data_IF_026149627358
#
_entry.id   IF_026149627358
#
_cell.length_a   1.000
_cell.length_b   1.000
_cell.length_c   1.000
_cell.angle_alpha   90.00
_cell.angle_beta   90.00
_cell.angle_gamma   90.00
#
_symmetry.space_group_name_H-M   'P 1'
#
loop_
_entity.id
_entity.type
_entity.pdbx_description
1 polymer ?
#
# COMPACT_ATOMS: atom_id res chain seq x y z
N UNK A 1 60.89 -48.95 53.35
CA UNK A 1 60.30 -50.05 52.88
C UNK A 1 59.74 -50.25 51.87
N UNK A 2 59.19 -50.98 51.11
CA UNK A 2 58.41 -51.17 49.44
C UNK A 2 57.11 -52.21 49.91
N UNK A 3 56.03 -51.50 49.70
CA UNK A 3 54.77 -52.78 49.04
C UNK A 3 54.13 -53.54 50.21
N UNK A 4 53.03 -53.49 50.25
CA UNK A 4 51.99 -54.33 49.78
C UNK A 4 50.39 -53.78 50.01
N UNK A 5 49.89 -54.05 49.14
CA UNK A 5 48.27 -55.21 48.35
C UNK A 5 47.26 -54.50 49.40
N UNK A 6 46.29 -54.40 48.08
CA UNK A 6 45.15 -54.59 47.88
C UNK A 6 44.14 -54.97 49.13
N UNK A 7 42.50 -54.37 48.52
CA UNK A 7 40.82 -54.78 48.38
C UNK A 7 40.22 -54.66 49.75
N UNK A 8 38.85 -53.25 50.44
CA UNK A 8 38.11 -53.82 50.43
C UNK A 8 37.26 -53.07 49.76
N UNK A 9 36.07 -54.25 49.09
CA UNK A 9 34.75 -53.38 48.37
C UNK A 9 33.78 -53.30 49.39
N UNK A 10 33.05 -52.32 49.06
CA UNK A 10 31.60 -52.25 49.47
C UNK A 10 30.44 -51.42 49.15
N UNK A 11 30.09 -52.73 48.35
CA UNK A 11 28.73 -52.42 47.20
C UNK A 11 27.53 -50.95 47.44
N UNK A 12 27.50 -50.69 46.57
CA UNK A 12 25.81 -50.05 45.80
C UNK A 12 25.42 -49.22 46.94
N UNK A 13 24.97 -47.86 46.96
CA UNK A 13 23.42 -47.33 47.20
C UNK A 13 23.88 -46.36 46.19
N UNK A 14 21.65 -46.67 45.58
CA UNK A 14 21.01 -45.09 45.08
C UNK A 14 21.44 -44.37 44.79
N UNK A 15 20.89 -43.81 43.32
CA UNK A 15 20.32 -42.90 43.04
C UNK A 15 20.55 -41.43 43.68
N UNK A 16 21.06 -40.47 42.76
CA UNK A 16 21.11 -38.92 42.98
C UNK A 16 21.39 -38.55 41.47
N UNK A 17 20.47 -38.82 40.83
CA UNK A 17 20.75 -38.24 39.04
C UNK A 17 20.17 -36.92 39.52
N UNK A 18 21.12 -35.64 39.54
CA UNK A 18 20.26 -34.09 38.95
C UNK A 18 19.71 -34.29 38.06
N UNK A 19 18.64 -34.94 38.08
CA UNK A 19 17.22 -34.30 37.24
C UNK A 19 16.86 -32.72 37.28
N UNK A 20 17.78 -32.00 36.74
CA UNK A 20 17.65 -30.66 36.52
C UNK A 20 16.64 -30.36 36.14
N UNK A 21 15.20 -30.68 36.84
CA UNK A 21 13.81 -30.24 36.28
C UNK A 21 14.16 -28.52 35.95
N UNK A 22 14.62 -28.43 34.88
CA UNK A 22 14.06 -26.65 34.13
C UNK A 22 12.48 -27.32 33.70
N UNK A 23 11.69 -26.50 35.32
CA UNK A 23 10.32 -26.25 35.16
C UNK A 23 10.37 -25.07 34.23
N UNK A 24 10.08 -25.51 32.94
CA UNK A 24 9.64 -24.68 31.91
C UNK A 24 8.22 -24.06 32.48
N UNK A 25 8.33 -22.58 32.44
CA UNK A 25 7.19 -22.14 33.21
C UNK A 25 5.93 -22.50 31.64
N UNK A 26 5.16 -22.99 31.88
CA UNK A 26 4.00 -22.68 30.84
C UNK A 26 4.39 -21.07 30.41
N UNK A 27 4.18 -21.21 28.82
CA UNK A 27 4.37 -20.09 28.31
C UNK A 27 2.50 -19.87 27.90
N UNK A 28 2.96 -18.81 28.73
CA UNK A 28 1.24 -17.76 29.04
C UNK A 28 0.66 -17.40 27.66
N UNK A 29 -0.11 -17.66 26.68
CA UNK A 29 -0.81 -17.19 25.93
C UNK A 29 -1.91 -16.87 26.02
N UNK A 30 -2.41 -15.90 25.20
CA UNK A 30 -3.94 -15.33 25.17
C UNK A 30 -4.10 -15.57 23.60
N UNK A 31 -5.10 -15.46 23.30
CA UNK A 31 -6.25 -15.44 22.14
C UNK A 31 -6.84 -14.08 22.28
N UNK A 32 -6.49 -13.21 21.03
CA UNK A 32 -7.96 -12.41 21.10
C UNK A 32 -8.08 -12.15 19.54
N UNK A 33 -9.69 -11.50 19.79
CA UNK A 33 -10.32 -10.80 18.53
C UNK A 33 -10.22 -9.34 18.55
N UNK A 34 -10.35 -8.61 17.86
CA UNK A 34 -9.80 -7.29 17.40
C UNK A 34 -10.50 -6.37 16.31
N UNK A 35 -11.18 -5.23 16.66
CA UNK A 35 -11.68 -4.50 15.51
C UNK A 35 -10.66 -3.68 14.77
N UNK A 36 -10.67 -3.79 13.34
CA UNK A 36 -10.10 -3.21 12.57
C UNK A 36 -10.63 -2.42 11.83
N UNK A 37 -10.17 -0.86 11.35
CA UNK A 37 -11.21 0.17 11.18
C UNK A 37 -9.87 0.46 9.97
N UNK A 38 -10.26 -0.05 8.08
CA UNK A 38 -9.76 0.84 7.07
C UNK A 38 -10.36 2.20 7.20
N UNK A 39 -9.53 2.43 6.38
CA UNK A 39 -9.95 4.47 6.15
C UNK A 39 -8.79 5.03 4.91
N UNK A 40 -9.98 5.61 3.61
CA UNK A 40 -8.79 6.07 2.87
C UNK A 40 -8.29 7.32 3.29
N UNK A 41 -7.30 7.23 2.85
CA UNK A 41 -6.57 8.93 3.08
C UNK A 41 -6.00 9.63 2.51
N UNK A 42 -5.40 9.31 1.03
CA UNK A 42 -4.60 10.26 0.73
C UNK A 42 -5.25 10.88 -1.00
N UNK A 43 -5.80 10.26 -1.22
CA UNK A 43 -6.94 11.31 -2.83
C UNK A 43 -8.07 11.38 -2.38
N UNK A 44 -8.22 11.90 -1.05
CA UNK A 44 -10.36 12.04 -0.57
C UNK A 44 -9.99 13.24 -0.37
N UNK A 45 -8.92 14.30 -0.65
CA UNK A 45 -8.82 15.74 0.83
C UNK A 45 -9.92 16.50 0.55
N UNK A 46 -11.44 15.95 1.45
CA UNK A 46 -12.35 16.59 1.61
C UNK A 46 -13.78 17.23 0.69
N UNK A 47 -14.68 16.56 0.97
CA UNK A 47 -16.09 16.69 1.31
C UNK A 47 -16.70 16.02 2.20
N UNK A 48 -17.36 16.62 2.87
CA UNK A 48 -18.66 15.63 4.31
C UNK A 48 -19.83 15.02 2.96
N UNK A 49 -19.75 13.61 3.06
CA UNK A 49 -20.59 12.77 2.25
C UNK A 49 -22.35 13.80 1.25
N UNK A 50 -22.37 13.31 -0.08
CA UNK A 50 -21.99 11.96 -0.52
C UNK A 50 -20.59 11.71 -1.36
N UNK A 51 -19.65 13.28 -2.18
CA UNK A 51 -19.05 12.94 -3.03
C UNK A 51 -17.59 13.67 -2.71
N UNK A 52 -16.96 12.75 -2.86
CA UNK A 52 -15.69 13.24 -2.96
C UNK A 52 -15.07 14.00 -3.57
N UNK A 53 -14.02 14.81 -3.43
CA UNK A 53 -13.46 16.25 -4.19
C UNK A 53 -12.91 15.36 -5.67
N UNK A 54 -11.85 14.86 -5.03
CA UNK A 54 -11.37 14.02 -6.45
C UNK A 54 -11.48 12.65 -6.65
N UNK A 55 -11.24 12.12 -5.70
CA UNK A 55 -11.46 10.77 -6.05
C UNK A 55 -13.02 10.18 -6.17
N UNK A 56 -13.23 9.34 -6.91
CA UNK A 56 -14.75 8.39 -7.21
C UNK A 56 -15.12 7.21 -6.05
N UNK A 57 -16.21 7.15 -6.14
CA UNK A 57 -16.44 5.54 -4.92
C UNK A 57 -15.82 4.21 -6.01
N UNK A 58 -15.60 4.19 -6.61
CA UNK A 58 -14.67 3.41 -7.43
C UNK A 58 -13.41 3.31 -6.83
N UNK A 59 -12.74 4.58 -7.05
CA UNK A 59 -11.40 4.54 -6.65
C UNK A 59 -10.95 4.36 -5.12
N UNK A 60 -11.71 4.16 -4.27
CA UNK A 60 -12.27 4.34 -3.20
C UNK A 60 -12.57 3.14 -2.41
N UNK A 61 -13.14 1.93 -3.50
CA UNK A 61 -13.69 0.93 -2.97
C UNK A 61 -12.54 0.08 -2.83
N UNK A 62 -12.68 -0.93 -1.63
CA UNK A 62 -11.78 -2.41 -1.65
C UNK A 62 -12.90 -3.34 -1.47
N UNK A 63 -12.45 -4.16 -2.16
CA UNK A 63 -13.07 -5.65 -2.60
C UNK A 63 -12.71 -7.09 -2.00
N UNK A 64 -11.17 -6.58 -1.48
CA UNK A 64 -10.81 -7.60 -0.63
C UNK A 64 -9.39 -6.85 0.38
N UNK A 65 -8.93 -7.31 1.11
CA UNK A 65 -7.49 -7.21 1.74
C UNK A 65 -7.21 -8.43 1.80
N UNK A 66 -5.41 -8.50 2.46
CA UNK A 66 -5.03 -9.24 2.71
C UNK A 66 -4.37 -8.31 4.11
N UNK A 67 -4.17 -8.88 5.52
CA UNK A 67 -4.04 -8.36 7.08
C UNK A 67 -3.22 -9.08 7.13
N UNK A 68 -1.94 -8.31 7.94
CA UNK A 68 -0.82 -9.32 8.72
C UNK A 68 -0.26 -8.26 9.50
N UNK A 69 -0.42 -8.99 11.09
CA UNK A 69 0.01 -8.71 12.32
C UNK A 69 1.45 -9.19 12.68
N UNK A 70 2.76 -8.00 13.02
CA UNK A 70 3.92 -7.78 13.52
C UNK A 70 3.95 -8.00 14.75
N UNK A 71 4.88 -8.84 15.40
CA UNK A 71 5.78 -8.39 16.54
C UNK A 71 6.70 -7.39 16.48
N UNK A 72 7.43 -7.00 17.69
CA UNK A 72 8.49 -6.28 16.96
C UNK A 72 9.57 -6.18 16.62
N UNK A 73 9.83 -8.15 16.61
CA UNK A 73 11.42 -8.24 15.80
C UNK A 73 10.87 -8.40 14.38
N UNK A 74 9.61 -8.08 13.55
CA UNK A 74 8.98 -8.17 12.53
C UNK A 74 8.47 -9.46 12.17
N UNK A 75 8.12 -10.66 13.23
CA UNK A 75 8.04 -11.95 12.45
C UNK A 75 6.31 -11.63 12.48
N UNK A 76 5.73 -12.53 11.51
CA UNK A 76 4.27 -12.29 11.64
C UNK A 76 3.76 -13.61 12.73
N UNK A 77 2.72 -12.52 13.51
CA UNK A 77 2.16 -13.33 14.51
C UNK A 77 0.48 -14.13 14.02
N UNK A 78 0.24 -13.10 13.07
CA UNK A 78 -1.27 -13.37 12.83
C UNK A 78 -1.51 -12.81 11.15
N UNK A 79 -2.54 -13.38 10.35
CA UNK A 79 -2.80 -12.87 9.50
C UNK A 79 -4.19 -13.47 8.78
N UNK A 80 -4.68 -12.57 8.44
CA UNK A 80 -6.69 -12.70 7.87
C UNK A 80 -6.22 -12.25 6.15
N UNK A 81 -7.18 -12.89 5.66
CA UNK A 81 -7.65 -12.51 4.46
C UNK A 81 -9.07 -12.29 4.37
N UNK A 82 -9.67 -11.31 3.92
CA UNK A 82 -11.30 -11.00 3.71
C UNK A 82 -11.20 -10.49 2.45
N UNK A 83 -12.07 -11.54 1.91
CA UNK A 83 -12.66 -11.89 0.35
C UNK A 83 -14.24 -10.56 0.26
N UNK A 84 -14.77 -10.46 1.57
CA UNK A 84 -16.26 -9.33 1.78
C UNK A 84 -15.50 -8.67 3.06
N UNK A 85 -16.36 -7.40 2.52
CA UNK A 85 -15.70 -6.08 3.18
C UNK A 85 -16.86 -5.85 3.94
N UNK A 86 -18.02 -6.01 3.90
CA UNK A 86 -19.20 -5.65 3.65
C UNK A 86 -19.47 -4.38 3.28
N UNK A 87 -20.39 -3.44 3.97
CA UNK A 87 -20.79 -2.31 3.17
C UNK A 87 -19.25 -0.84 3.88
N UNK A 88 -18.96 -0.33 2.93
CA UNK A 88 -18.51 1.00 2.73
C UNK A 88 -19.27 2.35 3.67
N UNK A 89 -18.53 2.59 4.86
CA UNK A 89 -19.22 3.30 5.99
C UNK A 89 -18.15 4.73 5.69
N UNK A 90 -19.13 5.91 6.24
CA UNK A 90 -17.97 7.24 6.63
C UNK A 90 -17.85 6.73 7.82
N UNK A 91 -16.47 6.83 8.00
CA UNK A 91 -16.49 6.99 9.65
C UNK A 91 -15.24 8.01 9.96
N UNK A 92 -15.21 8.93 10.39
CA UNK A 92 -14.85 10.44 11.01
C UNK A 92 -14.32 11.09 9.62
N UNK A 93 -15.34 11.15 9.13
CA UNK A 93 -15.42 11.79 7.38
C UNK A 93 -14.29 11.36 6.22
N UNK A 94 -14.12 10.37 6.58
CA UNK A 94 -13.50 9.23 6.11
C UNK A 94 -14.26 8.24 5.37
N UNK A 95 -13.97 7.66 4.20
CA UNK A 95 -15.00 6.18 3.50
C UNK A 95 -14.02 5.08 4.14
N UNK A 96 -14.47 3.84 4.85
CA UNK A 96 -13.99 3.05 5.43
C UNK A 96 -14.71 2.27 5.69
N UNK A 97 -14.14 0.98 6.07
CA UNK A 97 -14.57 -0.84 6.20
C UNK A 97 -14.81 -0.71 7.65
N UNK A 98 -15.30 -1.44 8.21
CA UNK A 98 -15.08 -1.93 9.93
C UNK A 98 -14.86 -3.62 9.63
N UNK A 99 -13.63 -4.20 10.02
CA UNK A 99 -13.49 -5.75 9.76
C UNK A 99 -13.12 -6.42 11.49
N UNK A 100 -13.20 -7.67 11.50
CA UNK A 100 -13.15 -8.37 12.58
C UNK A 100 -11.42 -9.39 12.67
N UNK A 101 -10.62 -9.07 12.85
CA UNK A 101 -9.11 -10.05 13.36
C UNK A 101 -9.63 -10.92 14.23
N UNK A 102 -9.82 -12.21 13.86
CA UNK A 102 -10.17 -13.01 14.75
C UNK A 102 -8.47 -13.98 14.83
N UNK A 103 -8.88 -14.33 16.29
CA UNK A 103 -7.77 -15.26 17.03
C UNK A 103 -6.34 -14.96 16.82
N UNK A 104 -5.96 -13.66 17.02
CA UNK A 104 -4.76 -13.31 17.21
C UNK A 104 -4.10 -13.55 18.49
N UNK A 105 -3.46 -14.15 18.35
CA UNK A 105 -2.42 -15.30 19.27
C UNK A 105 -1.26 -14.24 19.93
N UNK A 106 -1.08 -14.18 21.30
CA UNK A 106 0.57 -13.20 21.89
C UNK A 106 0.47 -14.13 22.94
N UNK A 107 2.16 -13.96 23.73
CA UNK A 107 2.33 -14.93 24.55
C UNK A 107 3.07 -14.53 25.45
N UNK A 108 3.22 -14.21 26.49
CA UNK A 108 3.23 -13.76 28.12
C UNK A 108 2.26 -12.85 28.54
N UNK A 109 2.61 -12.19 29.95
CA UNK A 109 1.62 -11.40 30.85
C UNK A 109 1.32 -9.81 30.47
N UNK A 110 1.93 -9.28 29.62
CA UNK A 110 2.31 -7.92 29.24
C UNK A 110 1.97 -7.78 28.07
N UNK A 111 1.44 -5.91 28.14
CA UNK A 111 1.47 -5.88 26.45
C UNK A 111 2.25 -5.71 25.42
N UNK A 112 1.61 -6.05 24.17
CA UNK A 112 2.31 -6.52 22.82
C UNK A 112 1.95 -4.99 21.71
N UNK A 113 3.80 -4.24 22.23
CA UNK A 113 3.55 -3.43 20.84
C UNK A 113 4.01 -4.24 19.45
N UNK A 114 2.40 -4.13 18.52
CA UNK A 114 2.56 -4.88 17.22
C UNK A 114 2.44 -3.52 16.14
N UNK A 115 2.74 -4.06 14.84
CA UNK A 115 2.71 -3.33 13.74
C UNK A 115 1.29 -3.89 12.79
N UNK A 116 0.39 -3.63 11.89
CA UNK A 116 -0.87 -4.17 11.09
C UNK A 116 -0.22 -3.68 10.03
N UNK A 117 -0.03 -4.75 9.15
CA UNK A 117 0.21 -4.12 7.62
C UNK A 117 -1.56 -4.36 6.87
N UNK A 118 -1.45 -3.83 5.68
CA UNK A 118 -2.91 -4.22 4.82
C UNK A 118 -2.52 -3.91 3.80
N UNK A 119 -2.59 -4.76 2.53
CA UNK A 119 -2.93 -4.73 1.34
C UNK A 119 -4.08 -5.31 0.62
N UNK A 120 -4.77 -4.09 -0.02
CA UNK A 120 -6.25 -4.67 -0.21
C UNK A 120 -6.70 -4.50 -1.95
N UNK A 121 -7.32 -4.94 -2.53
CA UNK A 121 -7.40 -5.53 -4.01
C UNK A 121 -6.22 -5.74 -4.91
N UNK A 122 -5.28 -6.76 -3.99
CA UNK A 122 -3.84 -7.24 -4.60
C UNK A 122 -5.03 -9.13 -4.29
N UNK A 123 -3.65 -9.85 -5.18
CA UNK A 123 -4.28 -11.08 -5.03
C UNK A 123 -3.43 -11.56 -3.66
N UNK A 124 -4.34 -11.98 -2.60
CA UNK A 124 -3.76 -12.37 -1.47
C UNK A 124 -3.06 -13.22 -1.15
N UNK A 125 -2.76 -14.08 -2.41
CA UNK A 125 -2.18 -15.33 -2.28
C UNK A 125 -1.09 -15.09 -2.41
N UNK A 126 -0.30 -13.83 -2.56
CA UNK A 126 1.13 -13.30 -3.16
C UNK A 126 1.60 -13.68 -1.49
N UNK A 127 1.28 -13.10 -0.44
CA UNK A 127 1.33 -13.12 1.28
C UNK A 127 1.00 -14.33 2.16
N UNK A 128 1.17 -15.12 1.10
CA UNK A 128 0.76 -16.17 2.13
C UNK A 128 1.60 -17.17 2.73
N UNK A 129 2.99 -17.16 2.24
CA UNK A 129 4.20 -17.47 2.74
C UNK A 129 5.39 -16.73 3.54
N UNK A 130 4.55 -15.14 3.40
CA UNK A 130 5.75 -14.24 4.03
C UNK A 130 5.48 -15.06 5.89
N UNK A 131 6.66 -15.08 6.42
CA UNK A 131 6.59 -15.30 7.42
C UNK A 131 6.95 -13.87 8.30
N UNK A 132 7.96 -12.57 7.73
CA UNK A 132 7.96 -11.90 8.25
C UNK A 132 7.72 -10.18 7.78
N UNK A 133 7.96 -9.00 8.00
CA UNK A 133 7.60 -8.29 7.79
C UNK A 133 8.78 -7.82 6.44
N UNK A 134 10.01 -8.03 6.37
CA UNK A 134 11.06 -8.38 5.31
C UNK A 134 10.46 -9.03 4.15
N UNK A 135 9.78 -9.87 4.34
CA UNK A 135 8.92 -11.01 3.00
C UNK A 135 8.10 -10.24 2.28
N UNK A 136 7.66 -8.92 3.26
CA UNK A 136 6.47 -8.27 2.27
C UNK A 136 7.59 -7.20 1.35
N UNK A 137 8.53 -6.52 1.69
CA UNK A 137 9.31 -5.60 1.20
C UNK A 137 9.79 -5.94 0.11
N UNK A 138 10.05 -7.40 0.15
CA UNK A 138 10.30 -8.49 -1.31
C UNK A 138 9.38 -8.31 -2.34
N UNK A 139 8.03 -8.44 -2.03
CA UNK A 139 7.03 -8.74 -2.74
C UNK A 139 6.33 -7.56 -3.78
N UNK A 140 6.21 -8.07 -4.70
CA UNK A 140 5.82 -7.20 -6.17
C UNK A 140 4.74 -7.77 -6.20
N UNK A 141 4.05 -6.91 -6.54
CA UNK A 141 2.06 -6.49 -7.56
C UNK A 141 2.83 -6.19 -9.18
N UNK A 142 1.98 -7.02 -9.97
CA UNK A 142 1.65 -6.85 -11.19
C UNK A 142 0.41 -6.62 -11.85
N UNK A 143 -0.13 -5.60 -11.98
CA UNK A 143 -1.53 -5.17 -12.97
C UNK A 143 -1.54 -5.44 -14.60
N UNK A 144 -2.26 -6.08 -14.95
CA UNK A 144 -2.37 -6.11 -16.61
C UNK A 144 -3.13 -4.77 -17.11
N UNK A 145 -3.70 -4.29 -16.48
CA UNK A 145 -4.49 -3.38 -16.40
C UNK A 145 -5.28 -2.70 -14.90
N UNK A 146 -5.34 -1.04 -15.11
CA UNK A 146 -6.17 -0.89 -13.92
C UNK A 146 -7.84 -0.50 -14.17
N UNK A 147 -8.01 -1.12 -12.96
CA UNK A 147 -9.65 -0.60 -13.08
C UNK A 147 -9.31 0.06 -11.81
N UNK A 148 -10.75 1.46 -11.71
CA UNK A 148 -10.83 2.05 -10.62
C UNK A 148 -11.49 1.51 -9.13
N UNK A 149 -12.69 0.39 -9.64
CA UNK A 149 -12.42 -0.18 -8.54
C UNK A 149 -11.59 -1.14 -7.94
N UNK A 150 -10.50 -1.74 -8.18
CA UNK A 150 -9.76 -2.59 -8.05
C UNK A 150 -8.00 -1.67 -7.93
N UNK A 151 -8.18 -0.50 -7.66
CA UNK A 151 -7.04 -0.28 -7.14
C UNK A 151 -6.37 -0.43 -5.92
N UNK A 152 -5.27 -0.79 -6.29
CA UNK A 152 -4.51 -1.41 -5.14
C UNK A 152 -4.60 -0.54 -3.83
N UNK A 153 -4.10 -1.10 -2.90
CA UNK A 153 -4.35 0.30 -1.57
C UNK A 153 -3.15 -0.32 -0.53
N UNK A 154 -2.23 0.29 0.37
CA UNK A 154 -1.73 -0.07 1.10
C UNK A 154 -1.49 0.93 2.54
N UNK A 155 -1.87 0.15 3.77
CA UNK A 155 -1.56 0.62 4.77
C UNK A 155 -1.07 -0.13 6.11
N UNK A 156 -0.27 1.16 7.08
CA UNK A 156 0.70 0.47 8.20
C UNK A 156 0.22 0.81 9.39
N UNK A 157 -0.18 0.23 10.29
CA UNK A 157 -0.45 1.17 11.58
C UNK A 157 0.34 0.56 13.05
N UNK A 158 0.69 1.09 13.84
CA UNK A 158 1.86 0.84 15.21
C UNK A 158 0.08 0.47 16.33
N UNK A 159 0.46 -0.31 16.94
CA UNK A 159 -0.87 -0.36 18.16
C UNK A 159 -0.30 -1.12 19.56
N UNK A 160 -0.92 -1.56 20.68
CA UNK A 160 -0.66 -1.94 21.28
C UNK A 160 -1.72 -2.80 21.79
N UNK A 161 -1.37 -4.47 21.57
CA UNK A 161 -2.06 -5.18 22.34
C UNK A 161 -2.21 -4.97 23.51
N UNK A 162 -3.51 -4.86 24.30
CA UNK A 162 -3.83 -5.15 25.87
C UNK A 162 -3.82 -6.69 26.83
N UNK A 163 -3.15 -6.67 27.58
CA UNK A 163 -2.92 -7.90 28.00
C UNK A 163 -4.20 -8.04 29.37
N UNK A 164 -5.21 -9.00 29.06
CA UNK A 164 -6.52 -9.07 30.07
C UNK A 164 -6.78 -8.00 30.13
N UNK A 165 -6.68 -7.06 28.61
CA UNK A 165 -8.00 -5.46 28.54
C UNK A 165 -8.51 -5.56 27.51
N UNK A 166 -9.25 -4.26 28.03
CA UNK A 166 -9.84 -4.03 26.45
C UNK A 166 -8.96 -3.47 25.56
N UNK A 167 -9.15 -3.49 24.16
CA UNK A 167 -8.32 -3.16 22.79
C UNK A 167 -9.26 -2.01 22.11
N UNK A 168 -9.02 -1.08 21.99
CA UNK A 168 -9.25 -0.16 20.92
C UNK A 168 -9.34 -0.96 19.11
N UNK A 169 -10.30 -0.13 18.61
CA UNK A 169 -9.87 -0.41 17.42
C UNK A 169 -8.86 -0.11 16.61
N UNK A 170 -8.48 -0.99 16.44
CA UNK A 170 -7.02 -0.15 14.83
C UNK A 170 -7.10 0.17 14.42
N UNK A 171 -6.96 1.55 14.08
CA UNK A 171 -7.49 2.01 12.97
C UNK A 171 -5.73 2.54 12.02
N UNK A 172 -6.32 2.07 10.83
CA UNK A 172 -5.35 2.01 9.30
C UNK A 172 -5.16 2.90 8.55
N UNK A 173 -5.10 3.60 8.51
CA UNK A 173 -4.80 4.88 6.91
C UNK A 173 -4.43 4.32 5.98
N UNK A 174 -5.10 3.74 4.55
CA UNK A 174 -5.05 3.38 3.85
C UNK A 174 -4.42 4.31 1.96
N UNK A 175 -3.18 4.18 1.69
CA UNK A 175 -2.92 5.35 0.66
C UNK A 175 -2.95 4.45 -0.63
N UNK A 176 -3.13 4.87 -1.49
CA UNK A 176 -3.50 4.59 -3.48
C UNK A 176 -2.16 4.42 -3.83
N UNK A 177 -2.04 2.97 -3.44
CA UNK A 177 -0.35 2.27 -4.34
C UNK A 177 -0.17 3.23 -5.78
N UNK A 178 -1.24 3.81 -6.80
CA UNK A 178 -0.91 4.35 -8.13
C UNK A 178 -1.02 5.53 -7.62
N UNK A 179 -0.30 6.33 -8.97
CA UNK A 179 -0.68 8.00 -8.96
C UNK A 179 -2.06 7.84 -10.85
N UNK A 180 -2.86 9.06 -10.08
CA UNK A 180 -4.12 8.86 -11.17
C UNK A 180 -3.54 10.31 -11.67
N UNK A 181 -3.76 10.34 -13.09
CA UNK A 181 -3.21 11.33 -13.98
C UNK A 181 -4.32 11.38 -15.03
N UNK A 182 -4.89 12.51 -14.55
CA UNK A 182 -6.11 13.22 -16.00
C UNK A 182 -5.17 13.89 -17.12
N UNK A 183 -5.49 13.95 -18.28
CA UNK A 183 -5.15 15.05 -19.51
C UNK A 183 -6.64 15.63 -19.99
N UNK A 184 -6.69 16.95 -19.27
CA UNK A 184 -7.75 17.70 -19.30
C UNK A 184 -7.73 18.10 -20.66
N UNK A 185 -7.03 18.11 -21.64
CA UNK A 185 -6.85 18.51 -23.13
C UNK A 185 -5.91 19.80 -23.59
N UNK A 186 -6.49 20.52 -24.65
CA UNK A 186 -5.66 21.91 -24.94
C UNK A 186 -6.71 22.68 -24.97
N UNK A 187 -5.99 24.42 -24.35
CA UNK A 187 -6.54 25.05 -24.11
C UNK A 187 -6.05 25.97 -24.86
N UNK A 188 -6.78 27.00 -25.42
CA UNK A 188 -6.02 28.37 -26.25
C UNK A 188 -5.40 29.02 -25.29
N UNK A 189 -4.22 29.56 -25.42
CA UNK A 189 -3.22 30.38 -24.86
C UNK A 189 -4.16 31.82 -23.99
N UNK A 190 -4.48 32.53 -24.99
CA UNK A 190 -4.94 33.86 -25.14
C UNK A 190 -6.23 33.96 -24.32
N UNK A 191 -7.11 32.73 -24.27
CA UNK A 191 -8.63 33.02 -24.06
C UNK A 191 -8.62 32.12 -22.70
N UNK A 192 -7.77 30.67 -22.60
CA UNK A 192 -8.70 29.77 -22.05
C UNK A 192 -9.63 28.62 -21.73
N UNK A 193 -9.83 28.81 -23.46
CA UNK A 193 -11.19 28.02 -24.24
C UNK A 193 -10.27 26.68 -24.39
N UNK A 194 -11.07 25.84 -23.92
CA UNK A 194 -10.68 24.46 -24.64
C UNK A 194 -10.84 24.04 -25.83
N UNK A 195 -9.86 23.80 -26.65
CA UNK A 195 -9.83 23.30 -27.80
C UNK A 195 -9.95 21.96 -28.60
N UNK A 196 -10.35 20.67 -27.70
CA UNK A 196 -10.64 19.34 -27.81
C UNK A 196 -11.00 19.07 -29.38
N UNK A 197 -11.75 20.10 -29.74
CA UNK A 197 -12.09 19.21 -31.24
C UNK A 197 -11.27 19.49 -31.92
N UNK A 198 -10.40 19.86 -31.69
CA UNK A 198 -9.08 19.74 -32.70
C UNK A 198 -7.81 18.75 -32.33
N UNK A 199 -7.97 18.38 -30.74
CA UNK A 199 -6.48 17.73 -30.09
C UNK A 199 -7.27 16.35 -29.62
N UNK A 200 -6.62 15.36 -29.67
CA UNK A 200 -7.20 14.01 -29.36
C UNK A 200 -6.18 13.51 -28.21
N UNK A 201 -6.04 12.76 -27.15
CA UNK A 201 -5.13 11.89 -26.60
C UNK A 201 -5.07 10.56 -27.68
N UNK A 202 -4.14 10.31 -27.90
CA UNK A 202 -4.38 8.94 -28.56
C UNK A 202 -3.63 7.82 -28.13
N UNK A 203 -2.83 8.04 -27.68
CA UNK A 203 -1.67 6.93 -26.66
C UNK A 203 -1.02 7.59 -25.79
N UNK A 204 -0.38 6.86 -24.32
CA UNK A 204 0.36 6.77 -23.41
C UNK A 204 1.38 5.63 -23.40
N UNK A 205 2.91 6.27 -23.56
CA UNK A 205 3.68 5.01 -23.10
C UNK A 205 4.51 5.51 -21.90
N UNK A 206 4.96 4.60 -21.33
CA UNK A 206 6.00 4.51 -19.98
C UNK A 206 5.34 4.45 -18.55
N UNK A 207 4.27 4.32 -18.28
CA UNK A 207 3.41 3.29 -17.95
C UNK A 207 4.23 2.40 -17.10
N UNK A 208 3.79 2.56 -15.95
CA UNK A 208 4.72 1.45 -14.88
C UNK A 208 2.85 -0.01 -14.50
N UNK A 209 3.19 -1.24 -14.68
CA UNK A 209 2.52 -2.23 -14.22
C UNK A 209 2.79 -3.02 -13.14
N UNK A 210 4.21 -2.67 -12.19
CA UNK A 210 4.86 -3.28 -10.92
C UNK A 210 4.52 -2.63 -10.05
N UNK A 211 4.35 -2.82 -8.82
CA UNK A 211 4.86 -2.01 -7.61
C UNK A 211 5.27 -2.69 -6.33
N UNK A 212 6.55 -2.37 -5.59
CA UNK A 212 6.69 -2.98 -4.50
C UNK A 212 5.28 -2.54 -3.19
N UNK A 213 5.34 -3.35 -2.63
CA UNK A 213 3.74 -2.98 -1.31
C UNK A 213 4.17 -2.63 -0.07
N UNK A 214 5.15 -2.28 0.27
CA UNK A 214 5.31 -1.89 1.85
C UNK A 214 6.55 -0.37 1.82
N UNK A 215 5.93 0.49 0.80
CA UNK A 215 6.38 1.82 0.45
C UNK A 215 4.85 2.91 1.12
N UNK A 216 5.41 4.28 1.70
CA UNK A 216 4.35 4.27 2.56
C UNK A 216 4.36 6.11 2.14
N UNK A 217 5.33 6.47 1.51
CA UNK A 217 6.04 7.85 0.91
C UNK A 217 4.71 8.64 -0.10
N UNK A 218 4.23 9.66 0.67
CA UNK A 218 3.23 9.89 -0.65
C UNK A 218 3.42 11.59 -1.51
N UNK A 219 4.73 11.51 -0.45
CA UNK A 219 5.48 12.82 -1.03
C UNK A 219 6.99 12.55 -1.96
N UNK A 220 7.49 11.42 -1.97
CA UNK A 220 8.54 10.97 -2.73
C UNK A 220 8.57 9.69 -3.48
N UNK A 221 9.07 9.37 -4.21
CA UNK A 221 9.16 8.44 -5.35
C UNK A 221 9.76 6.82 -4.10
N UNK A 222 9.17 5.64 -4.41
CA UNK A 222 10.33 4.78 -3.26
C UNK A 222 9.90 3.63 -4.16
N UNK A 223 8.80 3.57 -5.26
CA UNK A 223 9.00 2.18 -6.03
C UNK A 223 10.29 1.96 -6.91
N UNK A 224 11.00 0.55 -6.50
CA UNK A 224 12.04 -0.11 -7.70
C UNK A 224 11.60 -0.32 -8.76
N UNK A 225 10.98 -1.01 -8.99
CA UNK A 225 10.67 -1.90 -9.67
C UNK A 225 9.21 -1.37 -11.00
N UNK A 226 9.53 -1.69 -11.94
CA UNK A 226 9.18 -1.46 -13.62
C UNK A 226 9.21 -2.54 -14.02
N UNK A 227 7.41 -2.33 -14.73
CA UNK A 227 7.10 -3.45 -15.78
C UNK A 227 5.74 -2.79 -16.87
N UNK A 228 6.57 -2.77 -18.31
CA UNK A 228 5.88 -1.39 -18.97
C UNK A 228 4.09 -2.32 -18.99
N UNK A 229 3.32 -0.82 -18.45
CA UNK A 229 2.13 -1.41 -19.24
C UNK A 229 1.45 -0.70 -20.39
N UNK A 230 0.38 -1.29 -21.26
CA UNK A 230 0.36 -1.11 -21.91
C UNK A 230 -1.01 -0.25 -22.06
N UNK A 231 -1.05 0.77 -22.85
CA UNK A 231 -1.96 1.98 -22.71
C UNK A 231 -2.87 1.31 -23.20
N UNK A 232 -4.51 1.17 -22.69
CA UNK A 232 -5.63 1.00 -24.07
C UNK A 232 -5.99 2.05 -24.91
N UNK A 233 -5.50 2.04 -25.97
CA UNK A 233 -5.68 3.12 -27.35
C UNK A 233 -7.02 3.13 -27.82
N UNK A 234 -7.99 1.66 -27.84
CA UNK A 234 -9.02 1.18 -28.15
C UNK A 234 -9.92 2.49 -27.52
N UNK A 235 -10.00 2.65 -25.68
CA UNK A 235 -10.85 3.37 -25.76
C UNK A 235 -10.14 4.65 -25.46
N UNK A 236 -9.38 4.99 -25.61
CA UNK A 236 -8.26 6.52 -25.13
C UNK A 236 -8.90 7.21 -24.03
N UNK A 237 -8.36 6.53 -22.76
CA UNK A 237 -9.42 6.76 -22.15
C UNK A 237 -8.31 8.29 -21.40
N UNK A 238 -9.35 9.52 -21.10
CA UNK A 238 -8.56 10.70 -20.45
C UNK A 238 -7.65 10.67 -19.03
N UNK A 239 -8.45 9.56 -18.60
CA UNK A 239 -8.36 9.58 -17.04
C UNK A 239 -7.33 7.66 -17.10
N UNK A 240 -6.17 7.69 -16.53
CA UNK A 240 -5.07 6.69 -16.11
C UNK A 240 -4.30 6.66 -15.03
N UNK A 241 -3.88 5.51 -14.75
CA UNK A 241 -3.04 5.30 -13.93
C UNK A 241 -1.50 4.79 -14.30
N UNK A 242 -0.67 4.31 -13.32
CA UNK A 242 0.76 4.11 -13.42
C UNK A 242 0.86 4.19 -11.56
N UNK A 243 1.99 3.20 -11.60
CA UNK A 243 2.66 2.56 -10.07
C UNK A 243 3.18 3.76 -10.53
N UNK A 244 4.36 4.28 -9.33
CA UNK A 244 5.80 4.68 -9.03
C UNK A 244 6.73 4.24 -10.00
N UNK A 245 7.76 5.16 -10.70
CA UNK A 245 8.68 5.22 -11.36
C UNK A 245 9.71 5.79 -11.04
N UNK A 246 11.00 4.88 -10.14
CA UNK A 246 12.04 5.73 -9.44
C UNK A 246 13.42 6.35 -10.44
N UNK A 247 13.13 5.11 -11.62
CA UNK A 247 14.34 5.87 -12.66
C UNK A 247 14.29 7.24 -13.08
N UNK A 248 14.60 8.08 -12.95
CA UNK A 248 14.83 9.81 -13.35
C UNK A 248 14.98 9.92 -14.93
N UNK A 249 15.39 8.24 -15.72
CA UNK A 249 15.83 8.54 -17.12
C UNK A 249 14.53 7.95 -17.96
N UNK A 250 13.52 7.99 -16.89
CA UNK A 250 12.05 7.10 -17.81
C UNK A 250 11.39 8.63 -17.97
N UNK A 251 10.31 8.43 -19.07
CA UNK A 251 9.64 9.41 -19.27
C UNK A 251 8.16 8.68 -18.96
N UNK A 252 6.73 9.40 -18.96
CA UNK A 252 5.55 9.08 -19.64
C UNK A 252 5.66 9.84 -21.00
N UNK A 253 4.90 9.06 -21.86
CA UNK A 253 5.00 10.39 -23.25
C UNK A 253 3.82 10.22 -23.47
N UNK A 254 3.03 11.78 -23.55
CA UNK A 254 1.46 11.60 -24.23
C UNK A 254 1.60 11.86 -25.87
N UNK A 255 1.21 10.85 -26.62
CA UNK A 255 1.08 11.25 -28.14
C UNK A 255 -0.15 11.64 -28.42
N UNK A 256 -0.33 13.42 -28.54
CA UNK A 256 -1.62 13.95 -28.73
C UNK A 256 -1.93 14.01 -30.49
N UNK A 257 -3.15 14.08 -30.95
CA UNK A 257 -3.24 13.92 -32.74
C UNK A 257 -3.68 15.28 -32.47
N UNK A 258 -3.70 16.24 -33.66
CA UNK A 258 -3.45 17.41 -34.28
C UNK A 258 -4.58 17.35 -35.16
N UNK A 259 -5.82 17.52 -35.47
CA UNK A 259 -6.90 17.56 -36.84
C UNK A 259 -6.74 16.24 -37.62
N UNK A 260 -6.90 15.08 -36.88
CA UNK A 260 -6.39 13.87 -37.08
C UNK A 260 -5.55 13.50 -37.91
N UNK A 261 -4.31 14.15 -38.21
CA UNK A 261 -3.25 13.88 -39.24
C UNK A 261 -2.01 14.38 -38.51
N UNK A 262 -1.62 15.38 -37.52
CA UNK A 262 -0.20 14.93 -37.30
C UNK A 262 -0.47 15.26 -35.41
N UNK A 263 0.87 14.35 -35.18
CA UNK A 263 0.64 13.54 -34.04
C UNK A 263 1.73 13.93 -33.52
N UNK A 264 1.91 14.73 -32.12
CA UNK A 264 3.00 15.14 -31.32
C UNK A 264 2.91 14.47 -30.31
N UNK A 265 4.15 14.43 -29.70
CA UNK A 265 4.43 13.49 -28.40
C UNK A 265 5.24 13.98 -27.30
N UNK A 266 4.67 13.92 -26.22
CA UNK A 266 5.09 14.82 -25.09
C UNK A 266 5.58 14.21 -23.78
N UNK A 267 6.82 14.30 -23.60
CA UNK A 267 7.30 13.85 -22.47
C UNK A 267 7.46 14.72 -20.65
N UNK A 268 7.03 13.65 -20.41
CA UNK A 268 6.80 13.58 -18.76
C UNK A 268 7.85 13.05 -17.73
N UNK A 269 8.62 13.62 -16.53
CA UNK A 269 9.71 13.00 -16.49
C UNK A 269 8.77 11.93 -14.96
N UNK A 270 8.98 10.48 -15.42
CA UNK A 270 7.91 9.83 -15.09
C UNK A 270 8.07 9.51 -13.23
N UNK A 271 9.01 10.28 -12.54
CA UNK A 271 9.64 10.29 -11.48
C UNK A 271 8.76 11.43 -10.68
N UNK A 272 7.91 12.46 -11.28
CA UNK A 272 7.03 13.26 -10.71
C UNK A 272 5.73 12.71 -10.47
N UNK A 273 4.95 11.46 -10.64
CA UNK A 273 4.25 10.93 -10.54
C UNK A 273 4.25 9.85 -9.45
N UNK A 274 4.28 10.44 -8.06
CA UNK A 274 3.65 9.86 -7.20
C UNK A 274 2.76 9.21 -6.29
N UNK A 275 2.79 7.81 -6.06
CA UNK A 275 1.94 7.29 -5.33
C UNK A 275 0.92 7.57 -4.45
N UNK A 276 -0.93 7.66 -4.54
CA UNK A 276 -1.50 8.06 -3.62
C UNK A 276 -2.06 9.58 -4.15
N UNK A 277 -1.18 10.20 -5.37
CA UNK A 277 -1.57 12.01 -5.72
C UNK A 277 -2.37 11.60 -7.26
N UNK A 278 -3.41 12.71 -7.24
CA UNK A 278 -3.81 13.28 -8.50
C UNK A 278 -3.27 14.09 -9.26
N UNK A 279 -2.79 14.05 -10.26
CA UNK A 279 -2.33 15.02 -11.39
C UNK A 279 -3.38 15.29 -12.65
N UNK A 280 -3.23 16.52 -12.97
CA UNK A 280 -4.20 17.30 -13.87
C UNK A 280 -2.77 17.33 -14.84
N UNK A 281 -3.44 16.99 -16.66
CA UNK A 281 -2.19 17.53 -17.38
C UNK A 281 -2.85 18.26 -18.27
N UNK A 282 -2.37 20.16 -18.25
CA UNK A 282 -2.76 20.55 -19.32
C UNK A 282 -1.77 21.27 -20.44
N UNK A 283 -2.46 21.13 -21.53
CA UNK A 283 -1.78 22.37 -22.82
C UNK A 283 -2.04 23.23 -23.09
N UNK A 284 -1.78 24.11 -23.08
CA UNK A 284 -1.69 26.02 -23.43
C UNK A 284 -1.37 25.70 -25.24
N UNK A 285 -2.47 26.07 -26.20
CA UNK A 285 -1.71 26.37 -27.36
C UNK A 285 -1.68 27.79 -28.12
N UNK A 286 -1.15 28.43 -28.73
CA UNK A 286 -1.13 29.45 -29.45
C UNK A 286 -1.09 28.91 -31.10
N UNK A 287 -1.42 29.51 -32.01
CA UNK A 287 -0.99 29.36 -33.20
C UNK A 287 0.05 29.45 -33.59
N UNK A 288 0.76 28.89 -34.68
CA UNK A 288 2.03 29.13 -34.89
C UNK A 288 3.34 29.15 -34.01
N UNK A 289 2.72 28.31 -32.38
CA UNK A 289 4.18 28.52 -31.19
C UNK A 289 3.69 26.54 -31.01
N UNK A 290 4.95 26.27 -30.08
CA UNK A 290 4.56 24.76 -29.21
C UNK A 290 3.59 25.50 -28.39
N UNK A 291 2.98 23.68 -27.93
CA UNK A 291 2.28 23.39 -27.27
C UNK A 291 3.15 23.66 -25.83
N UNK A 292 2.42 24.68 -24.65
CA UNK A 292 3.21 24.62 -23.51
C UNK A 292 2.73 23.81 -22.56
N UNK A 293 3.20 22.57 -21.99
CA UNK A 293 2.19 21.69 -21.02
C UNK A 293 2.88 22.32 -19.67
N UNK A 294 1.32 22.19 -18.68
CA UNK A 294 1.28 22.54 -17.48
C UNK A 294 1.11 20.73 -16.60
N UNK A 295 2.05 20.46 -15.95
CA UNK A 295 1.48 19.17 -14.88
C UNK A 295 1.10 20.00 -13.59
N UNK A 296 -0.33 20.02 -13.43
CA UNK A 296 -0.42 20.58 -11.55
C UNK A 296 -0.86 18.92 -10.94
N UNK A 297 -0.33 19.34 -9.23
CA UNK A 297 -0.95 18.17 -8.56
C UNK A 297 -1.46 18.66 -7.76
N UNK A 298 -2.93 17.71 -7.55
CA UNK A 298 -3.92 18.30 -7.22
C UNK A 298 -4.20 17.76 -5.93
N UNK A 299 -4.91 18.68 -5.00
CA UNK A 299 -5.69 18.26 -3.69
C UNK A 299 -4.31 17.95 -2.45
N UNK A 300 -3.32 18.58 -2.45
CA UNK A 300 -2.29 18.21 -1.77
C UNK A 300 -2.68 19.22 -0.53
N UNK A 301 -3.61 18.67 0.73
CA UNK A 301 -3.45 19.40 1.93
C UNK A 301 -3.04 18.08 2.44
N UNK A 302 -1.67 18.06 3.12
CA UNK A 302 -0.58 17.02 3.51
C UNK A 302 -1.61 16.43 4.99
N UNK A 303 -2.40 15.24 4.44
CA UNK A 303 -2.58 14.98 5.95
C UNK A 303 -1.49 14.18 6.32
N UNK A 304 -0.94 14.66 7.73
CA UNK A 304 -0.18 14.27 8.39
C UNK A 304 -0.02 13.45 8.89
N UNK A 305 0.76 11.96 8.42
CA UNK A 305 0.94 11.03 9.15
C UNK A 305 1.82 11.00 10.41
N UNK A 306 1.51 11.03 11.44
CA UNK A 306 2.19 11.02 12.42
C UNK A 306 3.60 10.43 12.54
N UNK A 307 4.22 11.24 12.36
CA UNK A 307 6.07 10.86 12.63
C UNK A 307 6.20 9.63 13.40
N UNK A 308 6.99 8.38 12.32
CA UNK A 308 7.46 7.25 13.29
C UNK A 308 8.60 7.63 14.10
N UNK A 309 7.97 7.10 15.37
CA UNK A 309 9.20 6.83 16.53
C UNK A 309 8.81 5.79 16.43
#
# INVERSE_FOLDING_TARGET
MRLKVILFMLTLGLLGGLSACSSEEPIDSQTLDMSLVLLMGDIQTKASAPNYKYATTEEIMIQNCHVAVFDTDGNRIHFQDFANMGDMKAIDNLSGYELGLVGVRTFGKEDKAVSVLVVANADNSLFNDCATYADYTSKTIQTTSFQSSQLVKIGKSNTTLKYNGTNEAIRVLLIQLSAKIEYKGIYNKNNNDLINDQFSLINVEGLNASSQVAIFNTSSVENGVFEALTYPSEDKPTTFYTYEISDANKNILLSVQQNGSEIKSFSFPANKFIKGNYYEIKGLYEPSTEIEWILEEVGNENVALDPFE
#
